data_IF_143016600387
#
_entry.id   IF_143016600387
#
_cell.length_a   1.000
_cell.length_b   1.000
_cell.length_c   1.000
_cell.angle_alpha   90.00
_cell.angle_beta   90.00
_cell.angle_gamma   90.00
#
_symmetry.space_group_name_H-M   'P 1'
#
loop_
_entity.id
_entity.type
_entity.pdbx_description
1 polymer ?
#
# COMPACT_ATOMS: atom_id res chain seq x y z
N UNK A 1 -4.01 -0.84 -24.57
CA UNK A 1 -4.47 0.61 -23.84
C UNK A 1 -4.65 -0.04 -22.54
N UNK A 2 -4.71 0.90 -21.23
CA UNK A 2 -5.70 0.83 -19.88
C UNK A 2 -6.85 0.86 -20.29
N UNK A 3 -7.01 -0.43 -19.68
CA UNK A 3 -8.88 -0.99 -19.63
C UNK A 3 -9.53 -0.96 -18.49
N UNK A 4 -8.37 -1.79 -17.09
CA UNK A 4 -9.04 -1.55 -15.99
C UNK A 4 -8.02 -1.29 -15.21
N UNK A 5 -8.69 -0.51 -13.84
CA UNK A 5 -8.39 0.00 -13.19
C UNK A 5 -8.32 0.15 -11.59
N UNK A 6 -7.50 -0.97 -10.86
CA UNK A 6 -8.05 -1.01 -9.42
C UNK A 6 -7.41 -0.11 -8.10
N UNK A 7 -8.36 0.19 -7.40
CA UNK A 7 -7.95 1.35 -6.19
C UNK A 7 -8.51 0.99 -5.01
N UNK A 8 -7.16 0.46 -4.61
CA UNK A 8 -7.05 0.07 -2.97
C UNK A 8 -6.22 0.95 -1.75
N UNK A 9 -7.88 1.12 -0.92
CA UNK A 9 -6.63 2.13 0.09
C UNK A 9 -6.00 1.20 1.67
N UNK A 10 -4.96 1.59 1.56
CA UNK A 10 -3.79 0.84 2.68
C UNK A 10 -4.82 0.42 3.55
N UNK A 11 -4.48 -1.21 4.25
CA UNK A 11 -5.29 -1.79 5.18
C UNK A 11 -5.33 -1.00 6.83
N UNK A 12 -5.30 -1.60 7.65
CA UNK A 12 -5.92 -1.07 8.97
C UNK A 12 -4.19 -0.25 9.71
N UNK A 13 -4.02 1.03 9.78
CA UNK A 13 -2.72 1.18 10.75
C UNK A 13 -2.76 1.36 12.12
N UNK A 14 -1.80 1.67 12.44
CA UNK A 14 -1.32 2.39 13.87
C UNK A 14 -1.58 3.72 14.05
N UNK A 15 -2.07 4.19 14.67
CA UNK A 15 -2.66 5.89 14.80
C UNK A 15 -1.49 6.82 15.20
N UNK A 16 -1.75 8.09 15.39
CA UNK A 16 -0.63 9.19 15.30
C UNK A 16 -1.76 10.33 15.74
N UNK A 17 -1.20 11.34 16.25
CA UNK A 17 -2.31 12.51 16.70
C UNK A 17 -1.39 14.11 16.32
N UNK A 18 -1.56 14.74 16.41
CA UNK A 18 -1.06 16.05 15.97
C UNK A 18 -1.72 16.48 17.18
N UNK A 19 -1.11 17.62 18.10
CA UNK A 19 -1.12 17.97 19.40
C UNK A 19 -1.70 19.69 18.16
N UNK A 20 -2.89 20.45 18.62
CA UNK A 20 -3.24 21.47 17.40
C UNK A 20 -2.39 22.53 18.00
N UNK A 21 -2.11 22.76 19.57
CA UNK A 21 -1.74 23.87 19.90
C UNK A 21 0.35 23.96 19.36
N UNK A 22 0.83 23.02 19.39
CA UNK A 22 2.15 23.11 19.51
C UNK A 22 2.58 22.65 18.27
N UNK A 23 1.58 21.64 17.26
CA UNK A 23 1.81 21.58 15.57
C UNK A 23 2.61 20.20 15.81
N UNK A 24 3.04 19.65 16.85
CA UNK A 24 3.61 18.54 17.02
C UNK A 24 2.88 17.21 16.97
N UNK A 25 4.05 16.78 15.79
CA UNK A 25 3.04 15.39 15.37
C UNK A 25 3.74 14.38 16.05
N UNK A 26 2.79 13.11 16.81
CA UNK A 26 3.31 12.04 17.62
C UNK A 26 2.66 11.28 16.85
N UNK A 27 3.60 9.95 17.31
CA UNK A 27 2.74 8.52 16.98
C UNK A 27 2.80 7.38 17.99
N UNK A 28 1.51 6.81 18.14
CA UNK A 28 1.56 5.79 19.18
C UNK A 28 2.48 4.57 19.55
N UNK A 29 3.71 4.26 18.42
CA UNK A 29 4.72 3.86 17.84
C UNK A 29 5.67 4.07 17.35
N UNK A 30 7.18 3.88 17.30
CA UNK A 30 8.33 4.11 16.64
C UNK A 30 7.79 3.85 15.05
N UNK A 31 7.60 4.75 14.54
CA UNK A 31 7.28 4.62 12.77
C UNK A 31 8.99 3.91 11.97
N UNK A 32 8.98 3.21 11.26
CA UNK A 32 10.13 2.70 10.27
C UNK A 32 10.80 3.40 9.90
N UNK A 33 10.08 4.60 9.60
CA UNK A 33 10.66 5.58 8.65
C UNK A 33 11.15 6.95 9.49
N UNK A 34 11.17 6.84 10.87
CA UNK A 34 11.21 7.46 11.68
C UNK A 34 10.49 9.76 11.30
N UNK A 35 9.17 9.03 10.71
CA UNK A 35 8.22 10.49 10.84
C UNK A 35 6.71 9.61 11.37
N UNK A 36 6.72 11.18 12.40
CA UNK A 36 5.47 10.61 13.04
C UNK A 36 4.24 10.01 12.15
N UNK A 37 4.26 10.85 11.43
CA UNK A 37 2.87 10.87 10.32
C UNK A 37 2.53 9.42 9.31
N UNK A 38 3.96 8.58 9.32
CA UNK A 38 3.93 7.59 8.58
C UNK A 38 4.00 5.98 9.65
N UNK A 39 3.15 6.04 10.04
CA UNK A 39 2.99 5.21 10.92
C UNK A 39 2.86 3.34 10.30
N UNK A 40 3.29 2.44 10.43
CA UNK A 40 2.98 0.76 10.12
C UNK A 40 1.33 0.59 10.06
N UNK A 41 1.10 -0.83 9.69
CA UNK A 41 0.09 -1.39 9.70
C UNK A 41 -0.40 -1.89 11.15
N UNK A 42 -1.45 -2.01 11.62
CA UNK A 42 -1.70 -2.88 13.34
C UNK A 42 -1.73 -4.43 12.42
N UNK A 43 -0.99 -5.26 13.27
CA UNK A 43 -1.24 -6.88 13.32
C UNK A 43 -3.03 -6.96 12.58
N UNK A 44 -3.93 -6.77 12.61
CA UNK A 44 -4.72 -6.66 12.23
C UNK A 44 -4.89 -6.39 10.59
N UNK A 45 -4.07 -4.84 10.29
CA UNK A 45 -4.05 -4.53 8.81
C UNK A 45 -2.85 -5.48 8.17
N UNK A 46 -2.08 -5.91 8.82
CA UNK A 46 -0.87 -6.93 8.32
C UNK A 46 -2.05 -8.17 7.85
N UNK A 47 -2.76 -8.77 8.12
CA UNK A 47 -3.91 -10.20 7.84
C UNK A 47 -4.67 -9.61 7.01
N UNK A 48 -5.24 -8.49 6.92
CA UNK A 48 -6.24 -7.48 5.80
C UNK A 48 -5.10 -7.54 4.63
N UNK A 49 -4.27 -7.24 4.49
CA UNK A 49 -2.88 -6.98 3.59
C UNK A 49 -2.63 -8.28 3.14
N UNK A 50 -2.66 -9.53 3.14
CA UNK A 50 -2.50 -10.95 3.10
C UNK A 50 -3.95 -11.54 2.63
N UNK A 51 -4.88 -11.07 3.23
CA UNK A 51 -6.54 -11.60 2.63
C UNK A 51 -6.43 -10.58 1.09
N UNK A 52 -6.29 -9.30 0.97
CA UNK A 52 -6.18 -8.79 -0.16
C UNK A 52 -5.69 -9.25 -1.43
N UNK A 53 -3.89 -9.72 -0.56
CA UNK A 53 -3.07 -10.62 -1.93
C UNK A 53 -3.81 -11.79 -2.33
N UNK A 54 -4.15 -12.57 -1.61
CA UNK A 54 -4.97 -13.54 -1.68
C UNK A 54 -5.93 -13.17 -2.40
N UNK A 55 -7.32 -12.64 -2.77
CA UNK A 55 -7.78 -11.63 -3.85
C UNK A 55 -7.72 -11.50 -4.73
N UNK A 56 -6.53 -10.48 -5.15
CA UNK A 56 -5.46 -10.19 -6.14
C UNK A 56 -5.02 -11.11 -7.11
N UNK A 57 -4.89 -11.88 -6.40
CA UNK A 57 -4.55 -13.61 -7.14
C UNK A 57 -5.03 -14.39 -8.11
N UNK A 58 -6.50 -13.69 -7.84
CA UNK A 58 -7.81 -14.11 -8.47
C UNK A 58 -8.52 -13.29 -8.99
N UNK A 59 -8.11 -12.32 -8.92
CA UNK A 59 -9.54 -11.08 -9.89
C UNK A 59 -8.87 -11.84 -11.85
N UNK A 60 -10.36 -10.92 -12.15
CA UNK A 60 -10.17 -10.80 -13.75
C UNK A 60 -10.88 -9.93 -14.23
N UNK A 61 -9.87 -8.54 -15.06
CA UNK A 61 -8.75 -9.08 -15.65
C UNK A 61 -7.40 -8.96 -14.38
N UNK A 62 -6.40 -9.93 -14.61
CA UNK A 62 -5.23 -9.82 -13.80
C UNK A 62 -4.56 -8.78 -13.92
N UNK A 63 -3.68 -8.61 -12.72
CA UNK A 63 -3.25 -6.76 -12.38
C UNK A 63 -2.19 -7.02 -13.02
N UNK A 64 -1.65 -6.36 -14.02
CA UNK A 64 -0.34 -6.44 -14.99
C UNK A 64 0.79 -4.92 -14.29
N UNK A 65 0.45 -4.31 -13.71
CA UNK A 65 0.83 -3.69 -12.86
C UNK A 65 0.45 -2.59 -11.62
N UNK A 66 1.52 -2.64 -10.79
CA UNK A 66 1.05 -1.72 -9.48
C UNK A 66 1.63 -0.30 -9.37
N UNK A 67 1.05 0.28 -8.91
CA UNK A 67 1.27 1.69 -8.46
C UNK A 67 1.30 2.16 -7.37
N UNK A 68 1.99 1.88 -6.14
CA UNK A 68 2.09 2.26 -4.99
C UNK A 68 2.44 4.15 -4.61
N UNK A 69 1.70 4.61 -3.23
CA UNK A 69 2.27 5.62 -2.89
C UNK A 69 3.39 5.70 -1.73
N UNK A 70 4.28 6.53 -1.60
CA UNK A 70 5.54 5.98 -0.97
C UNK A 70 5.50 5.92 0.31
N UNK A 71 4.38 6.05 0.96
CA UNK A 71 4.38 5.72 2.33
C UNK A 71 4.17 4.44 2.69
N UNK A 72 4.83 4.10 4.12
CA UNK A 72 5.35 2.63 4.10
C UNK A 72 4.02 1.95 4.37
N UNK A 73 2.97 2.42 4.76
CA UNK A 73 1.46 1.71 4.99
C UNK A 73 0.79 1.32 3.88
N UNK A 74 1.35 1.66 2.95
CA UNK A 74 0.96 1.73 1.76
C UNK A 74 1.82 0.08 0.88
N UNK A 75 3.18 0.28 1.02
CA UNK A 75 3.96 -0.53 0.47
C UNK A 75 4.10 -1.73 1.54
N UNK A 76 3.73 -1.67 2.62
CA UNK A 76 3.22 -2.87 3.59
C UNK A 76 2.34 -3.35 3.25
N UNK A 77 1.30 -2.46 2.63
CA UNK A 77 0.02 -3.25 2.10
C UNK A 77 -0.24 -4.29 1.44
N UNK A 78 0.47 -3.94 -0.07
CA UNK A 78 1.14 -4.32 -1.83
C UNK A 78 1.82 -5.53 -1.07
N UNK A 79 2.60 -5.41 -0.19
CA UNK A 79 3.94 -6.32 -0.01
C UNK A 79 3.70 -7.25 -0.15
N UNK A 80 2.43 -8.52 0.25
CA UNK A 80 2.07 -9.86 0.35
C UNK A 80 2.17 -10.01 -1.08
N UNK A 81 1.06 -8.88 -1.91
CA UNK A 81 0.56 -9.70 -3.17
C UNK A 81 1.78 -9.65 -4.20
N UNK A 82 3.13 -8.23 -3.89
CA UNK A 82 4.28 -8.70 -4.78
C UNK A 82 4.95 -9.60 -4.52
N UNK A 83 5.41 -9.74 -2.99
CA UNK A 83 5.76 -11.22 -3.04
C UNK A 83 5.52 -11.87 -3.58
N UNK A 84 4.27 -12.33 -3.84
CA UNK A 84 3.54 -13.61 -4.73
C UNK A 84 4.27 -13.64 -5.93
N UNK A 85 3.81 -12.09 -6.57
CA UNK A 85 4.05 -11.80 -7.81
C UNK A 85 6.00 -12.12 -8.63
N UNK A 86 6.52 -12.15 -7.46
CA UNK A 86 8.27 -12.22 -7.36
C UNK A 86 8.06 -13.30 -7.53
N UNK A 87 7.94 -14.55 -6.52
CA UNK A 87 7.95 -15.92 -6.65
C UNK A 87 7.37 -16.21 -7.98
N UNK A 88 5.96 -16.08 -8.38
CA UNK A 88 6.05 -16.42 -9.97
C UNK A 88 6.93 -16.09 -11.17
N UNK A 89 7.94 -14.89 -10.62
CA UNK A 89 8.70 -14.48 -12.00
C UNK A 89 7.89 -13.65 -12.47
N UNK A 90 6.69 -13.10 -12.25
CA UNK A 90 6.06 -11.93 -12.83
C UNK A 90 6.29 -10.63 -12.87
N UNK A 91 7.05 -10.63 -11.46
CA UNK A 91 7.48 -8.97 -10.58
C UNK A 91 8.29 -7.98 -11.74
N UNK A 92 8.90 -8.25 -12.57
CA UNK A 92 9.99 -7.67 -13.81
C UNK A 92 9.30 -5.75 -14.26
N UNK A 93 9.32 -5.05 -13.05
CA UNK A 93 8.93 -3.73 -13.44
C UNK A 93 7.76 -3.78 -13.18
N UNK A 94 6.64 -4.58 -12.57
CA UNK A 94 5.42 -4.03 -11.68
C UNK A 94 4.92 -3.41 -11.12
N UNK A 95 6.20 -3.13 -10.41
CA UNK A 95 5.57 -2.05 -9.40
C UNK A 95 6.41 -0.62 -9.37
N UNK A 96 5.72 0.39 -9.20
CA UNK A 96 5.94 1.82 -9.49
C UNK A 96 5.58 2.48 -8.24
N UNK A 97 6.68 3.50 -7.59
CA UNK A 97 6.21 3.78 -6.49
C UNK A 97 6.10 5.52 -7.27
N UNK A 98 4.89 6.08 -6.84
CA UNK A 98 4.23 7.21 -7.33
C UNK A 98 3.96 7.83 -5.91
N UNK A 99 4.72 9.38 -6.26
CA UNK A 99 4.85 10.59 -5.35
C UNK A 99 2.89 11.28 -5.76
N UNK A 100 2.45 11.33 -6.78
CA UNK A 100 1.15 12.07 -7.41
C UNK A 100 0.03 11.04 -6.46
N UNK A 101 0.06 10.16 -6.42
CA UNK A 101 -0.88 9.47 -5.43
C UNK A 101 -0.80 9.50 -3.75
N UNK A 102 0.18 10.75 -3.27
CA UNK A 102 0.40 11.03 -2.02
C UNK A 102 -0.72 11.55 -1.49
N UNK A 103 -0.61 11.09 0.15
CA UNK A 103 -1.69 11.76 1.04
C UNK A 103 -2.77 11.35 1.41
N UNK A 104 -3.88 11.28 0.01
CA UNK A 104 -5.05 11.05 0.25
C UNK A 104 -6.03 9.70 0.13
N UNK A 105 -5.28 9.09 -0.82
CA UNK A 105 -6.36 7.54 -1.39
C UNK A 105 -4.95 7.08 -2.39
N UNK A 106 -5.32 5.93 -2.70
CA UNK A 106 -4.81 4.48 -2.47
C UNK A 106 -3.58 3.68 -3.56
N UNK A 107 -2.86 2.96 -3.22
CA UNK A 107 -2.71 1.94 -4.23
C UNK A 107 -3.48 1.68 -5.65
N UNK A 108 -2.74 1.87 -6.79
CA UNK A 108 -3.65 1.92 -7.82
C UNK A 108 -2.98 0.99 -8.48
N UNK A 109 -3.86 -0.30 -8.83
CA UNK A 109 -3.35 -1.44 -9.93
C UNK A 109 -3.59 -0.94 -11.04
N UNK A 110 -3.08 -1.47 -12.29
CA UNK A 110 -3.51 -0.99 -13.88
C UNK A 110 -3.10 -2.29 -14.21
N UNK A 111 -4.14 -2.27 -15.39
CA UNK A 111 -4.72 -3.72 -16.25
C UNK A 111 -3.99 -2.84 -18.07
N UNK A 112 -3.49 -3.65 -18.61
CA UNK A 112 -3.18 -3.27 -19.83
C UNK A 112 -3.66 -4.43 -20.74
N UNK A 113 -4.57 -3.99 -21.72
CA UNK A 113 -4.95 -4.78 -22.91
C UNK A 113 -4.01 -4.82 -24.28
#
# INVERSE_FOLDING_TARGET
MIEVIYVVRHAFRANWSVDPQTGVYTASMKTPTGIPTDPPLTSHGVDQSKELAEYLSHVEPAVDRIYSSPFYRCLQTIKPFSDQLFEQGKANGLIRIDRGIGYVWPVTCEIRG
#
